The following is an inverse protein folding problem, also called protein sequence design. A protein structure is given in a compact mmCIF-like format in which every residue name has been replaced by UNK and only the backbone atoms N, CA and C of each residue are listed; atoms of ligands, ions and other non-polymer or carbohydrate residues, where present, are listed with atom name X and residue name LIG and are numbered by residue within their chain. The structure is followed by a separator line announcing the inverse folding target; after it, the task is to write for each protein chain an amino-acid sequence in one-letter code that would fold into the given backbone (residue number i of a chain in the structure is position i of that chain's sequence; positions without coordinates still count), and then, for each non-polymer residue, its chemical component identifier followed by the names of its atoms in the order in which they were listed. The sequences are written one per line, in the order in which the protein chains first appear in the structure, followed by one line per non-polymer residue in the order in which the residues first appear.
data_IF_609733227105
#
_entry.id   IF_609733227105
#
_cell.length_a   1.000
_cell.length_b   1.000
_cell.length_c   1.000
_cell.angle_alpha   90.00
_cell.angle_beta   90.00
_cell.angle_gamma   90.00
#
_symmetry.space_group_name_H-M   'P 1'
#
loop_
_entity.id
_entity.type
_entity.pdbx_description
1 polymer ?
#
# COMPACT_ATOMS: atom_id res chain seq x y z
N UNK A 1 15.98 15.47 -5.76
CA UNK A 1 14.80 15.09 -4.86
C UNK A 1 13.77 14.15 -5.66
N UNK A 2 14.01 12.89 -5.29
CA UNK A 2 13.11 11.93 -5.87
C UNK A 2 11.76 11.99 -4.94
N UNK A 3 10.89 12.10 -5.36
CA UNK A 3 9.73 12.37 -4.27
C UNK A 3 8.52 11.47 -4.53
N UNK A 4 9.62 10.18 -4.98
CA UNK A 4 8.29 8.96 -5.59
C UNK A 4 7.70 8.12 -4.89
N UNK A 5 6.65 7.61 -4.55
CA UNK A 5 6.26 6.29 -3.72
C UNK A 5 6.93 5.31 -4.14
N UNK A 6 8.03 4.86 -4.72
CA UNK A 6 8.96 4.20 -4.93
C UNK A 6 8.68 2.52 -5.80
N UNK A 7 9.08 1.41 -5.26
CA UNK A 7 8.69 0.87 -6.27
C UNK A 7 7.22 0.02 -5.46
N UNK A 8 6.23 0.95 -6.35
CA UNK A 8 4.77 0.47 -5.96
C UNK A 8 3.99 -0.45 -6.77
N UNK A 9 2.88 -2.03 -5.63
CA UNK A 9 2.39 -2.41 -5.93
C UNK A 9 0.61 -2.34 -5.43
N UNK A 10 -0.15 -1.20 -6.51
CA UNK A 10 -1.37 -1.44 -5.78
C UNK A 10 -1.92 -0.13 -5.93
N UNK A 11 -3.57 0.87 -5.55
CA UNK A 11 -4.14 -0.27 -4.60
C UNK A 11 -4.68 -1.30 -5.45
N UNK A 12 -4.82 -2.72 -4.86
CA UNK A 12 -5.36 -3.69 -5.33
C UNK A 12 -6.63 -3.56 -4.44
N UNK A 13 -7.98 -2.50 -5.19
CA UNK A 13 -9.09 -2.81 -4.66
C UNK A 13 -9.79 -4.43 -4.93
N UNK A 14 -10.20 -4.97 -4.14
CA UNK A 14 -11.10 -6.03 -4.22
C UNK A 14 -12.39 -6.06 -5.46
N UNK A 15 -12.48 -6.56 -6.28
CA UNK A 15 -13.75 -6.42 -7.31
C UNK A 15 -14.91 -7.87 -6.90
N UNK A 16 -15.78 -8.00 -8.02
CA UNK A 16 -16.43 -9.09 -8.03
C UNK A 16 -15.70 -9.97 -9.48
N UNK A 17 -14.86 -9.50 -10.24
CA UNK A 17 -14.55 -10.40 -10.89
C UNK A 17 -12.69 -10.37 -10.85
N UNK A 18 -12.71 -10.32 -9.57
CA UNK A 18 -11.14 -10.67 -8.81
C UNK A 18 -9.71 -10.09 -9.12
N UNK A 19 -9.56 -9.20 -8.85
CA UNK A 19 -8.65 -8.18 -9.29
C UNK A 19 -7.30 -9.02 -8.73
N UNK A 20 -6.42 -9.00 -9.66
CA UNK A 20 -5.18 -9.53 -9.24
C UNK A 20 -3.53 -9.43 -9.43
N UNK A 21 -2.67 -9.02 -8.95
CA UNK A 21 -1.53 -8.70 -9.45
C UNK A 21 -0.46 -9.70 -8.51
N UNK A 22 0.33 -10.52 -10.07
CA UNK A 22 0.50 -11.97 -9.75
C UNK A 22 2.01 -11.92 -10.29
N UNK A 23 3.08 -12.65 -9.86
CA UNK A 23 3.88 -12.70 -10.60
C UNK A 23 4.82 -11.71 -11.08
N UNK A 24 5.14 -10.97 -10.09
CA UNK A 24 5.63 -9.36 -10.54
C UNK A 24 7.11 -9.81 -10.09
N UNK A 25 8.56 -8.96 -10.50
CA UNK A 25 9.39 -8.70 -9.89
C UNK A 25 10.35 -7.54 -10.08
N UNK A 26 10.55 -6.56 -8.52
CA UNK A 26 11.67 -6.04 -8.80
C UNK A 26 12.81 -5.97 -8.78
N UNK A 27 13.47 -5.93 -9.44
CA UNK A 27 15.21 -6.20 -9.51
C UNK A 27 16.19 -5.06 -9.53
N UNK A 28 17.49 -5.12 -9.00
CA UNK A 28 18.55 -4.36 -9.05
C UNK A 28 18.18 -2.36 -9.21
N UNK A 29 17.47 -2.75 -8.62
CA UNK A 29 16.71 -0.97 -7.83
C UNK A 29 17.50 0.13 -6.92
N UNK A 30 17.62 1.08 -7.71
CA UNK A 30 18.51 2.37 -6.52
C UNK A 30 17.74 3.59 -6.10
N UNK A 31 17.52 3.55 -5.10
CA UNK A 31 16.03 4.76 -4.76
C UNK A 31 16.55 5.40 -4.15
N UNK A 32 17.37 7.19 -3.97
CA UNK A 32 17.70 8.10 -3.37
C UNK A 32 16.87 8.92 -2.79
N UNK A 33 16.58 9.38 -1.34
CA UNK A 33 15.89 10.27 -0.86
C UNK A 33 13.98 9.83 -1.44
N UNK A 34 13.37 8.26 -1.84
CA UNK A 34 12.46 8.23 -1.55
C UNK A 34 11.17 8.61 -0.79
N UNK A 35 10.07 9.20 -1.08
CA UNK A 35 9.38 9.29 -0.03
C UNK A 35 9.18 7.55 0.45
N UNK A 36 8.78 6.61 0.17
CA UNK A 36 8.91 5.61 0.10
C UNK A 36 9.17 4.41 -0.64
N UNK A 37 9.95 3.58 -0.25
CA UNK A 37 10.71 2.67 -0.84
C UNK A 37 9.62 1.35 -1.43
N UNK A 38 9.69 0.20 -1.14
CA UNK A 38 9.08 -0.48 -1.05
C UNK A 38 7.28 -0.41 -0.65
N UNK A 39 6.55 -0.67 -1.22
CA UNK A 39 4.96 -0.34 -1.03
C UNK A 39 4.06 -1.00 -2.02
N UNK A 40 3.70 -2.35 -1.12
CA UNK A 40 2.55 -2.99 -1.62
C UNK A 40 1.36 -2.75 -0.79
N UNK A 41 0.15 -1.94 -1.84
CA UNK A 41 -0.76 -1.72 -0.50
C UNK A 41 -2.51 -2.67 -0.98
N UNK A 42 -2.96 -3.01 -0.76
CA UNK A 42 -4.56 -3.31 -0.80
C UNK A 42 -5.57 -2.36 -0.59
N UNK A 43 -6.51 -2.15 -1.59
CA UNK A 43 -7.47 -1.34 -1.70
C UNK A 43 -8.66 -1.71 -0.60
N UNK A 44 -9.59 -1.57 -0.26
CA UNK A 44 -10.69 -1.98 0.17
C UNK A 44 -12.04 -2.15 -0.56
N UNK A 45 -13.13 -2.54 -0.28
CA UNK A 45 -14.18 -2.84 -1.19
C UNK A 45 -15.77 -2.71 -0.01
N UNK A 46 -16.74 -2.30 0.11
CA UNK A 46 -17.77 -2.79 0.62
C UNK A 46 -18.52 -3.72 0.31
N UNK A 47 -18.36 -4.23 -1.22
CA UNK A 47 -19.11 -5.19 -1.77
C UNK A 47 -18.81 -6.76 -1.07
N UNK A 48 -19.55 -7.62 -0.38
CA UNK A 48 -19.04 -8.72 0.88
C UNK A 48 -18.72 -10.40 -0.66
N UNK A 49 -18.76 -9.90 -1.93
CA UNK A 49 -18.76 -10.65 -2.89
C UNK A 49 -17.29 -10.10 -3.42
N UNK A 50 -16.76 -9.49 -3.08
CA UNK A 50 -15.82 -9.00 -3.98
C UNK A 50 -14.68 -9.45 -3.41
N UNK A 51 -13.34 -9.57 -4.23
CA UNK A 51 -12.48 -10.22 -3.99
C UNK A 51 -11.11 -9.91 -4.68
N UNK A 52 -9.77 -9.88 -3.68
CA UNK A 52 -8.88 -9.61 -5.02
C UNK A 52 -7.16 -10.41 -4.47
N UNK A 53 -6.42 -10.49 -4.71
CA UNK A 53 -5.16 -10.85 -4.62
C UNK A 53 -3.88 -10.57 -4.65
N UNK A 54 -2.67 -10.00 -4.54
CA UNK A 54 -1.37 -9.86 -4.65
C UNK A 54 -0.52 -11.18 -4.61
N UNK A 55 -0.04 -12.04 -5.03
CA UNK A 55 1.08 -13.32 -4.63
C UNK A 55 1.95 -12.99 -5.86
N UNK A 56 2.99 -13.82 -5.12
CA UNK A 56 4.29 -14.42 -5.80
C UNK A 56 4.84 -12.58 -6.51
N UNK A 57 5.49 -11.55 -5.71
CA UNK A 57 5.55 -10.87 -5.81
C UNK A 57 7.53 -10.97 -5.02
N UNK A 58 8.27 -10.83 -5.87
CA UNK A 58 9.87 -10.32 -6.12
C UNK A 58 10.22 -9.37 -5.54
N UNK A 59 11.21 -8.76 -4.71
CA UNK A 59 11.85 -8.01 -4.55
C UNK A 59 13.05 -8.23 -4.26
N UNK A 60 14.39 -8.29 -4.99
CA UNK A 60 15.48 -8.40 -5.30
C UNK A 60 16.76 -7.27 -5.55
N UNK A 61 17.62 -7.62 -4.31
CA UNK A 61 18.79 -6.49 -5.19
C UNK A 61 18.59 -4.99 -5.33
N UNK A 62 17.34 -4.76 -4.22
CA UNK A 62 16.74 -2.93 -3.60
C UNK A 62 17.83 -2.08 -2.63
N UNK A 63 18.49 -1.31 -3.02
CA UNK A 63 19.03 -0.22 -2.30
C UNK A 63 18.07 0.89 -2.69
N UNK A 64 17.99 1.59 -0.82
CA UNK A 64 17.51 2.57 -0.80
C UNK A 64 17.81 2.89 0.53
N UNK A 65 18.43 4.69 -0.37
CA UNK A 65 19.15 5.64 0.52
C UNK A 65 18.37 6.89 1.45
N UNK A 66 18.20 7.46 2.59
CA UNK A 66 17.35 7.99 3.26
C UNK A 66 16.54 7.96 2.96
N UNK A 67 14.96 6.97 2.71
CA UNK A 67 13.66 7.08 2.46
C UNK A 67 13.36 8.24 3.43
N UNK A 68 12.27 8.97 3.28
CA UNK A 68 11.30 9.85 4.04
C UNK A 68 10.42 9.72 4.87
N UNK A 69 9.70 8.46 4.29
CA UNK A 69 8.39 8.10 5.31
C UNK A 69 8.44 6.78 5.61
N UNK A 70 8.54 5.73 4.77
CA UNK A 70 8.75 4.25 4.86
C UNK A 70 9.35 3.59 4.17
N UNK A 71 10.46 2.97 4.60
CA UNK A 71 11.45 2.31 3.88
C UNK A 71 10.61 0.99 2.77
N UNK A 72 10.02 0.43 3.95
CA UNK A 72 8.97 -0.94 3.13
C UNK A 72 7.57 -0.62 3.77
N UNK A 73 6.32 -0.47 3.34
CA UNK A 73 4.71 -0.80 4.18
C UNK A 73 4.36 -2.20 2.80
N UNK A 74 3.33 -3.06 3.54
CA UNK A 74 2.92 -4.22 3.19
C UNK A 74 1.77 -4.05 4.29
N UNK A 75 0.43 -3.96 3.39
CA UNK A 75 -0.28 -3.29 4.17
C UNK A 75 -1.84 -2.96 3.47
N UNK A 76 -2.87 -1.93 4.16
CA UNK A 76 -4.11 -1.39 2.92
C UNK A 76 -3.19 -0.22 2.33
N UNK A 77 -3.95 0.07 1.67
CA UNK A 77 -3.43 1.60 0.86
C UNK A 77 -3.60 2.91 2.47
N UNK A 78 -2.48 3.34 2.42
CA UNK A 78 -2.25 4.38 3.13
C UNK A 78 -3.16 6.35 2.45
N UNK A 79 -4.23 5.83 2.17
CA UNK A 79 -4.93 7.09 1.16
C UNK A 79 -5.91 7.20 2.01
N UNK A 80 -6.45 8.34 2.46
CA UNK A 80 -7.67 8.50 3.12
C UNK A 80 -8.65 8.72 2.17
N UNK A 81 -8.92 7.76 1.29
CA UNK A 81 -9.66 7.89 -0.16
C UNK A 81 -11.14 7.16 0.05
N UNK A 82 -11.03 6.01 0.91
CA UNK A 82 -11.86 4.82 1.11
C UNK A 82 -12.90 5.42 2.22
N UNK A 83 -13.99 5.25 1.58
CA UNK A 83 -15.11 5.87 2.69
C UNK A 83 -15.19 5.34 3.78
N UNK A 84 -14.86 5.88 4.97
CA UNK A 84 -14.63 5.55 6.28
C UNK A 84 -13.66 4.96 6.99
N UNK A 85 -12.56 5.19 6.10
CA UNK A 85 -11.65 5.03 6.11
C UNK A 85 -10.85 5.81 7.77
N UNK A 86 -10.09 4.97 8.24
CA UNK A 86 -8.77 5.99 9.78
C UNK A 86 -8.02 5.72 9.19
N UNK A 87 -7.34 6.84 9.88
CA UNK A 87 -6.05 7.00 9.89
C UNK A 87 -5.40 5.52 10.17
N UNK A 88 -4.47 5.36 9.43
CA UNK A 88 -3.53 4.51 9.66
C UNK A 88 -2.69 4.29 11.50
N UNK A 89 -2.63 5.43 11.74
CA UNK A 89 -2.66 5.37 13.29
C UNK A 89 -2.88 5.90 14.05
N UNK A 90 -4.71 5.51 13.79
CA UNK A 90 -5.83 6.00 14.96
C UNK A 90 -5.73 3.97 15.71
N UNK A 91 -6.08 4.41 17.43
CA UNK A 91 -5.77 3.49 18.14
C UNK A 91 -6.98 2.52 17.99
N UNK A 92 -6.89 1.52 17.87
CA UNK A 92 -7.84 0.31 18.08
C UNK A 92 -7.85 0.08 19.96
N UNK A 93 -9.10 1.41 20.11
CA UNK A 93 -8.92 1.13 21.79
C UNK A 93 -11.09 1.52 21.58
N UNK A 94 -11.40 0.58 22.71
CA UNK A 94 -12.69 1.03 22.55
C UNK A 94 -13.02 2.13 22.56
N UNK A 95 -14.59 2.55 22.24
CA UNK A 95 -15.28 3.79 22.02
C UNK A 95 -14.54 5.19 21.19
N UNK A 96 -13.42 4.28 20.32
CA UNK A 96 -12.80 5.58 19.66
C UNK A 96 -13.33 5.61 18.65
N UNK A 97 -13.82 6.80 18.05
CA UNK A 97 -14.58 7.63 17.11
C UNK A 97 -13.22 7.97 15.97
N UNK A 98 -13.39 6.99 14.66
CA UNK A 98 -12.53 7.00 14.02
C UNK A 98 -12.91 8.48 12.93
N UNK A 99 -13.15 9.92 12.71
CA UNK A 99 -13.69 10.67 11.87
C UNK A 99 -12.68 10.57 10.35
N UNK A 100 -13.76 10.72 9.27
CA UNK A 100 -13.18 10.33 7.89
C UNK A 100 -12.39 11.89 8.02
N UNK A 101 -11.45 12.07 6.98
CA UNK A 101 -10.77 13.24 6.80
C UNK A 101 -11.52 13.77 6.05
N UNK A 102 -11.70 15.18 6.51
CA UNK A 102 -12.41 16.63 5.84
C UNK A 102 -11.63 16.83 4.87
#
# INVERSE_FOLDING_TARGET
NASGLGLTVGAVHPSRGHNCVRNVTFRHARMHHTFKGIYVKSGSSSDPNASAEITNVLYEDVFMDSPSQVPIWIGPAQEADSAGACSLLWPEVPFAKCPPPT
#
